data_IF_142867481350
#
_entry.id   IF_142867481350
#
_cell.length_a   1.000
_cell.length_b   1.000
_cell.length_c   1.000
_cell.angle_alpha   90.00
_cell.angle_beta   90.00
_cell.angle_gamma   90.00
#
_symmetry.space_group_name_H-M   'P 1'
#
loop_
_entity.id
_entity.type
_entity.pdbx_description
1 polymer ?
#
# COMPACT_ATOMS: atom_id res chain seq x y z
N UNK A 1 -19.66 5.59 12.70
CA UNK A 1 -18.29 5.97 12.94
C UNK A 1 -17.58 4.92 12.20
N UNK A 2 -17.68 3.82 13.05
CA UNK A 2 -17.01 2.67 12.50
C UNK A 2 -17.34 2.04 11.13
N UNK A 3 -18.07 2.22 10.23
CA UNK A 3 -17.72 1.95 9.01
C UNK A 3 -17.42 3.39 8.02
N UNK A 4 -17.53 4.34 8.46
CA UNK A 4 -16.29 5.36 7.90
C UNK A 4 -15.25 5.64 8.50
N UNK A 5 -14.52 5.09 9.17
CA UNK A 5 -13.17 4.58 9.53
C UNK A 5 -12.86 3.81 8.95
N UNK A 6 -13.68 2.38 9.04
CA UNK A 6 -12.90 1.55 7.78
C UNK A 6 -13.17 1.81 6.14
N UNK A 7 -13.78 2.67 5.68
CA UNK A 7 -14.01 2.87 4.57
C UNK A 7 -12.65 4.43 4.14
N UNK A 8 -12.22 4.76 4.90
CA UNK A 8 -11.09 5.92 4.85
C UNK A 8 -10.10 5.14 4.96
N UNK A 9 -9.77 4.00 6.03
CA UNK A 9 -8.05 3.39 5.80
C UNK A 9 -8.13 2.48 4.62
N UNK A 10 -9.43 1.96 4.05
CA UNK A 10 -9.35 1.12 2.95
C UNK A 10 -8.62 1.96 1.78
N UNK A 11 -9.12 3.54 2.10
CA UNK A 11 -8.70 4.13 0.61
C UNK A 11 -7.12 5.16 1.28
N UNK A 12 -6.76 4.87 1.99
CA UNK A 12 -5.71 5.53 2.31
C UNK A 12 -4.30 3.94 2.36
N UNK A 13 -4.90 3.30 2.48
CA UNK A 13 -4.43 1.85 2.95
C UNK A 13 -2.83 1.66 1.84
N UNK A 14 -3.53 2.08 0.13
CA UNK A 14 -2.63 1.82 -0.50
C UNK A 14 -1.49 2.72 -0.76
N UNK A 15 -1.61 3.98 0.04
CA UNK A 15 -0.73 5.39 0.21
C UNK A 15 0.28 5.01 1.39
N UNK A 16 -0.18 4.52 2.28
CA UNK A 16 0.44 3.98 3.26
C UNK A 16 1.26 3.10 2.89
N UNK A 17 0.93 1.93 2.39
CA UNK A 17 1.85 0.56 1.87
C UNK A 17 3.29 0.83 0.99
N UNK A 18 2.76 2.05 0.29
CA UNK A 18 3.67 2.64 -0.50
C UNK A 18 4.85 3.18 -0.37
N UNK A 19 3.99 4.28 0.31
CA UNK A 19 5.07 5.08 1.31
C UNK A 19 6.18 4.73 2.58
N UNK A 20 5.42 3.31 3.12
CA UNK A 20 6.29 2.70 4.30
C UNK A 20 6.91 1.85 3.63
N UNK A 21 6.67 0.86 2.62
CA UNK A 21 7.04 0.07 1.63
C UNK A 21 8.63 0.37 1.03
N UNK A 22 8.42 1.98 0.75
CA UNK A 22 9.54 2.80 0.23
C UNK A 22 10.45 3.34 1.37
N UNK A 23 9.64 3.60 2.17
CA UNK A 23 10.90 4.09 3.20
C UNK A 23 11.82 2.66 3.74
N UNK A 24 10.96 1.37 4.06
CA UNK A 24 11.45 0.18 4.61
C UNK A 24 12.62 -0.23 3.37
N UNK A 25 12.56 -0.06 2.27
CA UNK A 25 13.47 -0.29 0.99
C UNK A 25 14.60 0.58 1.10
N UNK A 26 14.66 1.27 0.84
CA UNK A 26 15.69 2.69 1.27
C UNK A 26 16.40 2.17 2.29
N UNK A 27 15.66 1.95 3.90
CA UNK A 27 16.42 1.93 4.58
C UNK A 27 16.95 0.16 4.67
N UNK A 28 16.69 -0.68 4.15
CA UNK A 28 17.30 -1.84 4.11
C UNK A 28 18.24 -1.70 3.13
N UNK A 29 18.17 -0.52 2.26
CA UNK A 29 19.29 -0.64 0.94
C UNK A 29 20.75 0.15 1.91
N UNK A 30 20.28 1.16 2.71
CA UNK A 30 21.19 2.02 3.20
C UNK A 30 22.29 1.34 4.60
N UNK A 31 21.49 0.18 4.82
CA UNK A 31 22.09 -0.97 5.82
C UNK A 31 22.36 -2.40 5.52
N UNK A 32 22.41 -2.85 3.94
CA UNK A 32 22.50 -3.82 3.59
C UNK A 32 21.67 -5.14 4.13
N UNK A 33 20.72 -4.34 4.84
CA UNK A 33 19.18 -5.48 4.96
C UNK A 33 18.62 -5.99 4.15
N UNK A 34 18.71 -6.96 3.01
CA UNK A 34 18.38 -7.99 2.22
C UNK A 34 17.24 -7.99 2.77
N UNK A 35 17.07 -8.80 3.36
CA UNK A 35 15.40 -8.99 4.24
C UNK A 35 14.58 -7.70 3.77
N UNK A 36 14.75 -6.71 4.52
CA UNK A 36 14.12 -5.61 4.89
C UNK A 36 13.95 -5.20 3.67
N UNK A 37 14.58 -5.16 2.48
CA UNK A 37 14.47 -4.31 0.97
C UNK A 37 13.34 -5.58 0.22
N UNK A 38 13.39 -6.71 0.87
CA UNK A 38 12.53 -7.43 -0.13
C UNK A 38 10.86 -7.37 0.72
N UNK A 39 10.86 -7.18 2.16
CA UNK A 39 9.82 -6.79 2.92
C UNK A 39 9.40 -5.32 2.11
N UNK A 40 10.17 -4.56 1.86
CA UNK A 40 9.48 -3.41 1.45
C UNK A 40 9.11 -3.17 0.96
N UNK A 41 9.64 -3.77 -1.01
CA UNK A 41 9.24 -4.01 -2.22
C UNK A 41 7.98 -4.92 -2.20
N UNK A 42 7.84 -5.82 -1.61
CA UNK A 42 6.48 -6.30 -1.45
C UNK A 42 5.53 -5.55 -0.53
N UNK A 43 5.60 -5.04 0.05
CA UNK A 43 4.42 -3.81 0.70
C UNK A 43 4.25 -2.95 -0.54
N UNK A 44 5.56 -2.41 -1.24
CA UNK A 44 5.33 -1.55 -2.77
C UNK A 44 3.85 -2.34 -3.36
N UNK A 45 4.11 -3.60 -3.77
CA UNK A 45 2.92 -4.25 -4.49
C UNK A 45 1.99 -4.29 -3.71
N UNK A 46 2.19 -4.85 -2.70
CA UNK A 46 0.38 -4.81 -1.80
C UNK A 46 0.01 -3.97 -2.57
N UNK A 47 0.49 -2.60 -1.94
CA UNK A 47 -0.07 -1.15 -2.36
C UNK A 47 -0.35 -1.04 -3.63
N UNK A 48 0.06 -1.12 -4.65
CA UNK A 48 -0.30 -1.09 -5.91
C UNK A 48 -1.20 -1.89 -6.44
N UNK A 49 -1.30 -3.36 -5.77
CA UNK A 49 -2.44 -3.98 -6.32
C UNK A 49 -3.94 -3.92 -5.33
N UNK A 50 -3.99 -3.02 -4.03
CA UNK A 50 -4.70 -2.10 -3.21
C UNK A 50 -5.41 -1.65 -4.14
N UNK A 51 -4.57 -0.58 -4.39
CA UNK A 51 -5.20 0.78 -5.39
C UNK A 51 -5.79 0.26 -6.92
N UNK A 52 -4.97 -0.41 -7.52
CA UNK A 52 -5.81 -1.30 -8.44
C UNK A 52 -7.09 -1.38 -7.97
N UNK A 53 -7.21 -2.40 -7.37
CA UNK A 53 -8.36 -3.00 -6.61
C UNK A 53 -9.09 -2.07 -6.40
N UNK A 54 -9.24 -0.48 -5.83
CA UNK A 54 -10.20 0.03 -5.60
C UNK A 54 -10.25 1.74 -6.75
N UNK A 55 -9.38 1.28 -7.59
CA UNK A 55 -9.60 1.96 -8.90
C UNK A 55 -10.68 1.03 -9.84
N UNK A 56 -10.84 0.16 -10.14
CA UNK A 56 -11.90 -1.03 -10.66
C UNK A 56 -12.70 -0.96 -9.84
N UNK A 57 -12.92 -1.51 -8.67
CA UNK A 57 -14.38 -1.17 -7.59
C UNK A 57 -14.54 -0.15 -7.78
N UNK A 58 -14.39 1.27 -7.91
CA UNK A 58 -14.94 2.42 -8.26
C UNK A 58 -15.27 2.57 -9.88
N UNK A 59 -14.46 2.32 -10.60
CA UNK A 59 -15.18 2.36 -12.13
C UNK A 59 -16.27 1.30 -12.54
N UNK A 60 -16.29 -0.10 -11.89
CA UNK A 60 -17.30 -0.94 -12.05
C UNK A 60 -18.66 -0.55 -11.20
N UNK A 61 -18.75 0.59 -10.86
CA UNK A 61 -19.58 1.50 -10.31
C UNK A 61 -20.72 1.72 -11.91
N UNK A 62 -21.68 1.23 -12.25
CA UNK A 62 -23.25 1.44 -12.77
C UNK A 62 -23.74 2.44 -12.04
N UNK A 63 -23.62 3.76 -12.91
CA UNK A 63 -24.87 4.60 -12.37
C UNK A 63 -25.89 4.51 -12.60
#
# INVERSE_FOLDING_TARGET
MRRLIAFVVTLLMPIILIGGGGSLTGWGITNNWTMLVWVGLAMIAAGVLWGLFLFFWASDGSF
#
